data_IF_511497408578
#
_entry.id   IF_511497408578
#
_cell.length_a   1.000
_cell.length_b   1.000
_cell.length_c   1.000
_cell.angle_alpha   90.00
_cell.angle_beta   90.00
_cell.angle_gamma   90.00
#
_symmetry.space_group_name_H-M   'P 1'
#
loop_
_entity.id
_entity.type
_entity.pdbx_description
1 polymer ?
#
# COMPACT_ATOMS: atom_id res chain seq x y z
N UNK A 1 -7.46 -28.10 15.93
CA UNK A 1 -7.25 -28.09 15.55
C UNK A 1 -6.52 -27.24 14.73
N UNK A 2 -6.35 -27.04 14.95
CA UNK A 2 -5.89 -26.74 14.43
C UNK A 2 -5.11 -25.97 14.22
N UNK A 3 -5.17 -25.92 13.89
CA UNK A 3 -4.71 -24.91 13.42
C UNK A 3 -3.93 -24.76 13.06
N UNK A 4 -4.14 -24.93 13.24
CA UNK A 4 -3.58 -24.26 12.85
C UNK A 4 -2.67 -23.61 12.25
N UNK A 5 -2.32 -23.92 12.31
CA UNK A 5 -1.65 -23.56 11.64
C UNK A 5 -2.25 -22.99 10.97
N UNK A 6 -1.91 -22.78 10.85
CA UNK A 6 -0.74 -22.11 11.08
C UNK A 6 -0.47 -21.81 10.34
N UNK A 7 -0.51 -22.02 10.10
CA UNK A 7 0.29 -21.00 9.97
C UNK A 7 1.07 -20.87 9.56
N UNK A 8 1.13 -21.63 9.73
CA UNK A 8 1.41 -21.17 9.37
C UNK A 8 2.22 -20.85 8.80
N UNK A 9 2.03 -21.12 8.62
CA UNK A 9 2.91 -20.61 8.23
C UNK A 9 3.22 -20.46 7.79
N UNK A 10 3.08 -20.69 7.63
CA UNK A 10 3.93 -20.27 7.45
C UNK A 10 4.27 -20.04 6.98
N UNK A 11 4.69 -20.50 7.21
CA UNK A 11 5.43 -20.05 6.55
C UNK A 11 6.49 -19.83 6.60
N UNK A 12 7.09 -20.33 7.15
CA UNK A 12 7.43 -19.85 6.48
C UNK A 12 8.58 -20.88 6.26
N UNK A 13 8.60 -20.90 6.68
CA UNK A 13 9.22 -22.05 6.47
C UNK A 13 10.19 -21.91 5.57
N UNK A 14 10.06 -22.02 5.99
CA UNK A 14 10.86 -22.19 5.01
C UNK A 14 11.01 -22.17 4.29
N UNK A 15 11.16 -22.31 4.42
CA UNK A 15 11.90 -22.20 3.10
C UNK A 15 11.39 -21.97 2.45
N UNK A 16 10.47 -21.88 2.41
CA UNK A 16 10.61 -21.66 1.20
C UNK A 16 10.63 -20.17 1.44
N UNK A 17 11.06 -20.32 0.68
CA UNK A 17 11.74 -18.95 0.17
C UNK A 17 10.64 -18.26 -0.14
N UNK A 18 9.77 -18.68 -0.99
CA UNK A 18 8.80 -17.96 -1.63
C UNK A 18 7.86 -17.30 -0.90
N UNK A 19 7.77 -17.57 0.32
CA UNK A 19 7.41 -17.09 1.38
C UNK A 19 7.61 -15.74 2.07
N UNK A 20 9.06 -15.40 1.80
CA UNK A 20 9.65 -14.23 2.21
C UNK A 20 8.79 -13.46 0.90
N UNK A 21 8.67 -13.72 0.09
CA UNK A 21 8.38 -12.54 -1.38
C UNK A 21 6.88 -12.40 -0.78
N UNK A 22 6.28 -13.39 -0.42
CA UNK A 22 4.76 -13.24 -0.32
C UNK A 22 4.80 -12.09 0.91
N UNK A 23 5.54 -12.27 1.90
CA UNK A 23 5.44 -11.20 3.41
C UNK A 23 5.56 -9.98 2.60
N UNK A 24 6.50 -9.75 1.65
CA UNK A 24 6.69 -8.27 0.93
C UNK A 24 5.53 -7.86 0.33
N UNK A 25 4.63 -8.59 -0.50
CA UNK A 25 3.25 -8.05 -0.62
C UNK A 25 2.37 -7.66 0.10
N UNK A 26 2.92 -8.22 1.82
CA UNK A 26 1.45 -8.20 2.22
C UNK A 26 1.12 -6.52 2.80
N UNK A 27 -0.68 -6.29 2.80
CA UNK A 27 -0.75 -4.70 3.10
C UNK A 27 -0.48 -4.61 4.47
N UNK A 28 -0.44 -3.09 4.48
CA UNK A 28 -0.86 -3.10 6.32
C UNK A 28 -2.29 -3.54 6.57
N UNK A 29 -3.15 -3.65 7.76
CA UNK A 29 -4.26 -3.81 8.06
C UNK A 29 -4.36 -2.88 8.77
N UNK A 30 -5.43 -2.05 9.60
CA UNK A 30 -5.57 -0.68 10.34
C UNK A 30 -7.05 -0.80 10.70
N UNK A 31 -7.35 -0.86 12.39
CA UNK A 31 -8.99 -0.98 12.17
C UNK A 31 -9.42 0.85 12.05
N UNK A 32 -10.49 0.99 11.87
CA UNK A 32 -11.04 2.48 11.80
C UNK A 32 -12.54 2.42 12.64
N UNK A 33 -12.89 2.99 13.38
CA UNK A 33 -14.00 3.30 14.20
C UNK A 33 -14.75 3.29 13.10
N UNK A 34 -15.02 2.94 12.37
CA UNK A 34 -16.62 3.47 11.66
C UNK A 34 -16.72 2.20 10.76
N UNK A 35 -18.18 2.43 10.23
CA UNK A 35 -18.57 0.98 9.25
C UNK A 35 -18.03 1.01 8.50
N UNK A 36 -17.84 -0.38 7.49
CA UNK A 36 -17.13 -0.19 5.83
C UNK A 36 -17.51 0.78 5.28
N UNK A 37 -18.83 1.04 5.57
CA UNK A 37 -19.41 1.59 4.23
C UNK A 37 -19.50 3.24 4.51
N UNK A 38 -19.46 3.27 5.47
CA UNK A 38 -18.98 5.22 5.99
C UNK A 38 -17.19 5.22 5.64
N UNK A 39 -16.23 4.18 5.50
CA UNK A 39 -14.74 4.10 5.40
C UNK A 39 -14.96 4.40 3.81
N UNK A 40 -15.68 3.29 3.40
CA UNK A 40 -15.80 3.20 1.93
C UNK A 40 -15.82 4.45 0.99
N UNK A 41 -16.98 5.16 1.13
CA UNK A 41 -17.33 6.38 1.20
C UNK A 41 -16.18 7.78 1.33
N UNK A 42 -15.75 7.58 2.07
CA UNK A 42 -14.42 8.48 2.53
C UNK A 42 -13.07 8.07 1.22
N UNK A 43 -12.90 7.27 0.97
CA UNK A 43 -11.46 6.43 0.93
C UNK A 43 -11.01 6.92 -0.58
N UNK A 44 -12.33 7.65 -1.51
CA UNK A 44 -11.59 7.97 -2.99
C UNK A 44 -11.31 9.33 -2.63
N UNK A 45 -12.20 10.38 -1.43
CA UNK A 45 -11.15 11.35 -1.84
C UNK A 45 -10.01 11.26 -1.01
N UNK A 46 -9.76 10.65 -0.40
CA UNK A 46 -8.55 10.56 0.25
C UNK A 46 -7.32 10.09 -0.95
N UNK A 47 -7.39 9.79 -1.69
CA UNK A 47 -6.73 9.06 -2.80
C UNK A 47 -6.79 10.23 -3.94
N UNK A 48 -7.90 11.31 -3.83
CA UNK A 48 -7.44 12.55 -4.83
C UNK A 48 -6.85 13.65 -4.15
N UNK A 49 -7.10 13.62 -2.95
CA UNK A 49 -6.19 14.88 -2.13
C UNK A 49 -4.73 14.09 -2.19
N UNK A 50 -4.53 13.07 -2.50
CA UNK A 50 -3.27 12.63 -2.35
C UNK A 50 -2.32 12.62 -3.70
N UNK A 51 -3.12 12.96 -4.97
CA UNK A 51 -3.10 12.90 -6.02
C UNK A 51 -2.88 11.48 -6.94
N UNK A 52 -3.22 10.59 -6.17
CA UNK A 52 -3.41 9.02 -6.42
C UNK A 52 -4.59 9.18 -7.56
N UNK A 53 -4.01 9.03 -9.03
CA UNK A 53 -5.49 8.62 -9.45
C UNK A 53 -5.49 7.32 -9.27
N UNK A 54 -7.09 6.99 -9.83
CA UNK A 54 -7.58 5.58 -9.37
C UNK A 54 -7.70 5.00 -10.99
N UNK A 55 -7.01 4.03 -11.05
CA UNK A 55 -7.60 2.62 -12.47
C UNK A 55 -8.73 1.86 -12.45
N UNK A 56 -8.93 1.59 -10.81
CA UNK A 56 -9.82 0.77 -10.73
C UNK A 56 -10.71 1.05 -9.47
N UNK A 57 -11.97 1.00 -9.68
CA UNK A 57 -12.88 1.01 -8.27
C UNK A 57 -13.60 -0.42 -8.51
N UNK A 58 -13.71 -1.29 -7.51
CA UNK A 58 -14.72 -2.37 -7.30
C UNK A 58 -15.53 -2.10 -6.03
N UNK A 59 -16.91 -1.81 -6.56
CA UNK A 59 -17.67 -1.05 -5.24
C UNK A 59 -18.36 -3.07 -4.70
N UNK A 60 -18.64 -4.25 -4.79
CA UNK A 60 -18.87 -4.66 -4.91
C UNK A 60 -18.03 -5.59 -3.69
N UNK A 61 -16.78 -5.36 -4.13
CA UNK A 61 -15.60 -5.86 -3.20
C UNK A 61 -14.86 -5.32 -2.40
N UNK A 62 -15.44 -3.63 -2.40
CA UNK A 62 -14.81 -2.66 -1.65
C UNK A 62 -13.64 -2.29 -1.65
N UNK A 63 -12.96 -2.85 -3.02
CA UNK A 63 -11.38 -2.34 -3.04
C UNK A 63 -11.20 -1.39 -4.59
N UNK A 64 -10.38 -0.25 -4.44
CA UNK A 64 -9.97 0.73 -5.33
C UNK A 64 -8.40 0.57 -5.40
N UNK A 65 -7.95 1.19 -6.10
CA UNK A 65 -6.25 1.86 -5.98
C UNK A 65 -6.12 1.99 -7.95
N UNK A 66 -4.84 1.67 -7.71
CA UNK A 66 -4.08 1.41 -9.48
C UNK A 66 -2.85 0.88 -9.37
N UNK A 67 -2.70 0.21 -10.43
CA UNK A 67 -2.14 -0.58 -10.63
C UNK A 67 -0.84 -0.50 -11.28
N UNK A 68 -0.92 1.16 -11.90
CA UNK A 68 0.40 1.09 -12.31
C UNK A 68 0.43 3.03 -12.29
N UNK A 69 1.23 3.30 -11.63
CA UNK A 69 0.98 5.10 -11.46
C UNK A 69 2.62 4.93 -12.05
N UNK A 70 3.02 5.60 -13.44
CA UNK A 70 4.40 5.74 -13.42
C UNK A 70 4.66 7.22 -12.29
N UNK A 71 5.75 7.22 -11.87
CA UNK A 71 6.48 8.17 -11.12
C UNK A 71 7.91 8.68 -11.20
N UNK A 72 8.44 9.56 -11.04
CA UNK A 72 9.84 9.89 -10.80
C UNK A 72 10.40 11.16 -10.09
N UNK A 73 10.71 10.51 -8.86
CA UNK A 73 11.33 11.31 -7.38
C UNK A 73 10.17 11.51 -6.35
N UNK A 74 9.10 12.28 -6.92
CA UNK A 74 7.64 12.33 -6.26
C UNK A 74 6.85 11.78 -6.85
N UNK A 75 5.48 12.09 -6.29
CA UNK A 75 4.53 11.95 -6.49
C UNK A 75 3.68 13.00 -5.78
N UNK A 76 3.24 14.18 -6.15
CA UNK A 76 2.37 14.98 -5.41
C UNK A 76 2.81 15.93 -4.42
N UNK A 77 4.28 15.93 -4.99
CA UNK A 77 5.05 16.64 -3.64
C UNK A 77 5.98 15.70 -2.55
N UNK A 78 5.49 14.63 -2.31
CA UNK A 78 6.07 13.32 -1.82
C UNK A 78 7.42 12.46 -2.55
N UNK A 79 8.13 12.53 -1.94
CA UNK A 79 9.00 12.41 -2.62
C UNK A 79 9.26 10.35 -2.30
N UNK A 80 9.46 10.15 -3.72
CA UNK A 80 9.63 8.79 -3.71
C UNK A 80 10.56 7.97 -2.52
N UNK A 81 11.63 8.31 -2.30
CA UNK A 81 12.21 7.50 -1.09
C UNK A 81 11.73 7.92 0.10
N UNK A 82 10.63 8.56 0.50
CA UNK A 82 9.92 8.51 1.72
C UNK A 82 8.60 7.06 1.53
N UNK A 83 8.24 7.27 0.22
CA UNK A 83 7.23 5.87 0.16
C UNK A 83 8.12 4.32 0.04
N UNK A 84 9.05 4.56 -0.68
CA UNK A 84 9.02 3.02 -1.20
C UNK A 84 11.33 2.73 -0.96
N UNK A 85 11.62 1.79 -0.80
CA UNK A 85 13.00 1.27 -0.77
C UNK A 85 12.89 0.61 -1.40
N UNK A 86 13.60 1.12 -2.43
CA UNK A 86 14.58 0.39 -3.61
C UNK A 86 15.91 -0.18 -3.74
N UNK A 87 16.05 0.13 -2.66
CA UNK A 87 18.00 0.27 -2.55
C UNK A 87 18.32 1.53 -2.80
N UNK A 88 19.98 1.32 -2.35
CA UNK A 88 20.72 2.27 -2.74
C UNK A 88 22.20 1.59 -3.29
N UNK A 89 22.42 2.83 -4.31
CA UNK A 89 23.82 2.54 -5.01
C UNK A 89 24.54 3.38 -5.17
N UNK A 90 25.52 3.97 -5.53
CA UNK A 90 26.95 4.83 -5.30
C UNK A 90 26.13 6.45 -5.64
N UNK A 91 24.71 6.46 -6.26
CA UNK A 91 24.38 7.65 -6.53
C UNK A 91 23.47 8.09 -5.73
N UNK A 92 22.80 7.16 -4.49
CA UNK A 92 22.06 7.12 -3.54
C UNK A 92 21.01 6.58 -3.39
N UNK A 93 19.84 6.31 -3.05
CA UNK A 93 18.69 5.68 -2.92
C UNK A 93 18.23 5.63 -4.54
N UNK A 94 18.01 4.64 -4.72
CA UNK A 94 17.49 3.83 -6.07
C UNK A 94 15.82 4.53 -6.15
N UNK A 95 14.86 4.82 -5.19
CA UNK A 95 14.18 5.55 -5.41
C UNK A 95 13.78 6.94 -5.76
N UNK A 96 15.12 7.58 -5.52
CA UNK A 96 15.26 8.68 -6.33
C UNK A 96 15.76 8.86 -7.44
N UNK A 97 16.24 8.03 -7.97
CA UNK A 97 16.85 8.10 -9.55
C UNK A 97 16.25 6.94 -10.64
N UNK A 98 15.32 6.37 -10.18
CA UNK A 98 14.88 5.21 -11.17
C UNK A 98 13.46 5.54 -11.54
N UNK A 99 12.54 5.24 -12.26
CA UNK A 99 11.59 5.10 -12.88
C UNK A 99 10.55 4.32 -12.65
N UNK A 100 9.76 4.73 -12.02
CA UNK A 100 8.82 4.01 -10.74
C UNK A 100 8.01 3.52 -11.13
N UNK A 101 7.10 2.31 -11.31
CA UNK A 101 5.61 2.20 -11.36
C UNK A 101 4.98 1.62 -10.25
N UNK A 102 4.35 2.72 -10.02
CA UNK A 102 3.68 2.17 -8.54
C UNK A 102 2.05 1.45 -8.28
N UNK A 103 2.34 0.89 -7.70
CA UNK A 103 0.84 -0.08 -7.70
C UNK A 103 0.35 0.14 -6.17
N UNK A 104 -1.23 0.33 -5.93
CA UNK A 104 -1.76 0.91 -4.58
C UNK A 104 -2.64 0.37 -4.79
N UNK A 105 -3.43 -0.55 -3.79
CA UNK A 105 -4.51 -1.12 -3.54
C UNK A 105 -5.41 -0.87 -1.97
N UNK A 106 -6.26 -0.36 -1.68
CA UNK A 106 -7.10 -0.40 -0.70
C UNK A 106 -8.55 -1.20 -0.82
N UNK A 107 -8.49 -1.96 0.37
CA UNK A 107 -9.22 -2.94 0.39
C UNK A 107 -10.13 -2.68 2.04
N UNK A 108 -11.62 -2.33 2.01
CA UNK A 108 -11.87 -2.12 3.21
C UNK A 108 -13.07 -3.45 3.59
N UNK A 109 -12.93 -3.98 4.68
CA UNK A 109 -13.71 -4.79 5.23
C UNK A 109 -14.25 -4.64 6.09
N UNK A 110 -15.33 -5.51 6.86
CA UNK A 110 -15.97 -5.32 8.29
C UNK A 110 -15.31 -6.04 9.32
N UNK A 111 -14.84 -4.65 10.19
CA UNK A 111 -14.08 -5.61 11.42
C UNK A 111 -14.98 -6.58 12.57
N UNK A 112 -14.80 -6.24 13.68
CA UNK A 112 -14.86 -7.30 14.79
C UNK A 112 -16.31 -7.06 14.93
N UNK A 113 -17.06 -5.57 14.48
CA UNK A 113 -18.44 -5.20 15.02
C UNK A 113 -18.72 -4.22 13.62
N UNK A 114 -20.12 -3.52 13.80
CA UNK A 114 -20.40 -3.50 13.12
C UNK A 114 -20.08 -1.51 12.47
N UNK A 115 -18.99 -1.13 13.75
CA UNK A 115 -19.38 0.51 13.64
C UNK A 115 -17.48 0.02 14.02
N UNK A 116 -17.02 -0.66 13.40
CA UNK A 116 -15.34 -0.85 12.73
C UNK A 116 -14.91 -1.72 11.99
N UNK A 117 -14.34 -0.95 11.23
CA UNK A 117 -14.10 -1.07 9.33
C UNK A 117 -12.39 -1.66 9.63
N UNK A 118 -11.80 -2.39 8.70
CA UNK A 118 -10.39 -3.16 8.38
C UNK A 118 -10.32 -2.14 7.09
N UNK A 119 -8.98 -1.43 7.72
CA UNK A 119 -8.75 -0.97 5.82
C UNK A 119 -7.43 -1.62 5.52
N UNK A 120 -7.29 -2.15 4.55
CA UNK A 120 -5.81 -2.76 4.06
C UNK A 120 -5.45 -2.11 3.33
N UNK A 121 -4.20 -1.65 3.29
CA UNK A 121 -3.61 -0.91 1.75
C UNK A 121 -2.66 -1.74 1.66
N UNK A 122 -2.46 -1.93 0.47
CA UNK A 122 -0.93 -2.86 -0.34
C UNK A 122 -0.17 -1.74 -1.12
N UNK A 123 1.01 -1.15 -1.13
CA UNK A 123 2.05 -0.55 -1.88
C UNK A 123 3.06 -1.30 -2.23
N UNK A 124 3.32 -1.14 -3.41
CA UNK A 124 4.76 -2.02 -3.83
C UNK A 124 5.40 -0.91 -5.51
N UNK A 125 6.19 -1.10 -5.91
CA UNK A 125 6.89 -0.20 -6.83
C UNK A 125 7.83 -1.68 -7.34
N UNK A 126 7.83 -1.32 -9.00
CA UNK A 126 8.50 -1.57 -9.87
C UNK A 126 9.75 -0.57 -9.96
N UNK A 127 11.39 -0.20 -9.66
CA UNK A 127 12.10 0.84 -10.48
C UNK A 127 12.67 0.15 -11.38
N UNK A 128 13.26 1.08 -12.57
CA UNK A 128 13.98 0.97 -13.52
C UNK A 128 14.85 1.89 -13.39
N UNK A 129 16.20 1.70 -13.84
CA UNK A 129 17.22 2.68 -14.08
C UNK A 129 17.15 3.17 -15.15
N UNK A 130 17.12 4.59 -14.94
CA UNK A 130 17.02 5.44 -16.34
C UNK A 130 18.41 4.96 -17.77
N UNK A 131 18.90 4.67 -17.11
CA UNK A 131 20.79 4.44 -18.15
C UNK A 131 20.85 3.17 -17.90
N UNK A 132 20.48 2.70 -17.35
CA UNK A 132 21.37 0.93 -17.32
C UNK A 132 20.64 -0.11 -17.53
N UNK A 133 20.15 -0.83 -18.65
CA UNK A 133 19.22 -1.77 -19.31
C UNK A 133 18.29 -2.01 -18.73
N UNK A 134 17.42 -3.21 -18.58
CA UNK A 134 15.96 -3.19 -18.90
C UNK A 134 15.55 -4.32 -17.65
N UNK A 135 16.25 -4.23 -16.42
CA UNK A 135 16.19 -4.93 -15.26
C UNK A 135 15.33 -4.35 -14.32
N UNK A 136 14.10 -4.98 -14.00
CA UNK A 136 13.03 -3.94 -12.90
C UNK A 136 13.73 -4.50 -11.41
N UNK A 137 14.00 -3.69 -10.60
CA UNK A 137 13.49 -4.08 -9.45
C UNK A 137 12.25 -4.06 -8.34
N UNK A 138 12.42 -5.02 -7.51
CA UNK A 138 11.12 -4.92 -6.58
C UNK A 138 11.47 -3.53 -5.52
N UNK A 139 10.56 -2.55 -5.45
CA UNK A 139 10.92 -1.63 -4.39
C UNK A 139 9.52 -1.73 -3.38
N UNK A 140 9.73 -2.17 -1.62
CA UNK A 140 9.08 -2.12 -0.95
C UNK A 140 8.33 -1.22 -0.06
N UNK A 141 7.14 -1.12 0.15
CA UNK A 141 6.65 0.05 1.10
C UNK A 141 7.41 0.36 2.61
N UNK A 142 7.27 1.82 2.52
CA UNK A 142 7.91 2.37 3.77
C UNK A 142 6.78 2.46 4.64
N UNK A 143 5.46 2.72 4.15
CA UNK A 143 3.98 3.09 5.17
C UNK A 143 3.87 4.35 4.71
N UNK A 144 4.22 5.18 4.33
CA UNK A 144 4.29 6.45 3.99
C UNK A 144 2.58 6.86 3.44
N UNK A 145 2.48 5.92 2.35
CA UNK A 145 1.51 6.35 1.51
C UNK A 145 0.08 5.62 2.54
N UNK A 146 0.08 4.57 3.08
CA UNK A 146 -1.13 3.82 4.02
C UNK A 146 -1.60 4.26 5.27
N UNK A 147 -0.37 5.18 5.43
CA UNK A 147 -1.19 6.04 6.52
C UNK A 147 -1.02 7.81 6.50
N UNK A 148 -0.49 8.09 4.86
CA UNK A 148 -1.81 9.74 4.67
C UNK A 148 -3.00 9.14 4.13
N UNK A 149 -3.44 8.02 3.37
CA UNK A 149 -4.25 7.42 3.48
C UNK A 149 -4.96 7.66 4.36
N UNK A 150 -4.77 6.80 5.89
CA UNK A 150 -6.32 6.61 7.03
C UNK A 150 -5.97 8.20 7.45
N UNK A 151 -5.11 8.45 7.78
CA UNK A 151 -5.47 9.88 8.08
C UNK A 151 -6.56 11.08 7.65
N UNK A 152 -6.21 10.38 5.70
CA UNK A 152 -7.56 11.47 5.28
C UNK A 152 -8.39 11.06 5.71
N UNK A 153 -9.04 9.92 5.91
CA UNK A 153 -10.04 8.82 6.02
C UNK A 153 -10.87 9.22 7.41
N UNK A 154 -9.77 9.01 7.96
CA UNK A 154 -10.22 9.56 9.85
C UNK A 154 -10.61 10.83 9.94
N UNK A 155 -9.79 11.88 9.04
CA UNK A 155 -10.11 13.18 9.14
C UNK A 155 -11.37 13.55 8.27
N UNK A 156 -11.67 12.85 7.32
CA UNK A 156 -13.49 13.20 6.60
C UNK A 156 -14.15 12.71 7.49
N UNK A 157 -13.90 11.52 8.74
CA UNK A 157 -15.09 10.97 9.08
C UNK A 157 -15.40 11.53 10.78
N UNK A 158 -14.08 12.75 10.72
CA UNK A 158 -14.42 13.01 12.04
C UNK A 158 -13.87 12.59 13.39
N UNK A 159 -12.81 11.25 13.19
CA UNK A 159 -11.97 10.76 14.07
C UNK A 159 -10.93 11.35 14.31
N UNK A 160 -10.91 11.72 15.31
CA UNK A 160 -9.20 12.20 16.15
C UNK A 160 -8.17 10.88 16.14
N UNK A 161 -7.00 11.29 15.74
CA UNK A 161 -6.05 10.73 15.37
C UNK A 161 -4.88 10.23 16.58
N UNK A 162 -4.78 9.59 17.03
CA UNK A 162 -4.12 8.83 18.60
C UNK A 162 -2.51 8.72 18.19
#
# INVERSE_FOLDING_TARGET
MPVTVSAQNGGTIGGMSGMTVMVGSTGQTVRVGASRDAVWAKLPGAYEVLGLPLSFKDDARFRLGNDQIKARRAINGVQMRTILDCGSDLNGEKAESYDIKLTIETTVSAGPSADVAEVTTMVSGLGRSPNFGNNDITCSTKGELERRILRHVRTALGLTEK
#
